data_IF_080858736600
#
_entry.id   IF_080858736600
#
_cell.length_a   1.000
_cell.length_b   1.000
_cell.length_c   1.000
_cell.angle_alpha   90.00
_cell.angle_beta   90.00
_cell.angle_gamma   90.00
#
_symmetry.space_group_name_H-M   'P 1'
#
loop_
_entity.id
_entity.type
_entity.pdbx_description
1 polymer ?
#
# COMPACT_ATOMS: atom_id res chain seq x y z
N UNK A 1 14.01 -4.19 -25.17
CA UNK A 1 12.60 -2.88 -25.02
C UNK A 1 11.82 -2.51 -26.29
N UNK A 2 10.88 -2.37 -26.57
CA UNK A 2 9.97 -1.82 -27.78
C UNK A 2 10.50 -0.48 -27.71
N UNK A 3 10.69 0.51 -28.71
CA UNK A 3 10.67 1.89 -28.71
C UNK A 3 9.46 2.59 -28.54
N UNK A 4 9.49 3.84 -27.41
CA UNK A 4 7.99 4.09 -27.23
C UNK A 4 7.79 5.34 -28.19
N UNK A 5 6.27 5.20 -28.64
CA UNK A 5 6.30 5.92 -29.24
C UNK A 5 6.48 7.50 -28.77
N UNK A 6 6.96 8.63 -29.77
CA UNK A 6 6.93 9.96 -28.89
C UNK A 6 6.22 11.03 -28.40
N UNK A 7 4.79 10.51 -29.18
CA UNK A 7 3.22 10.86 -28.28
C UNK A 7 3.20 10.24 -27.12
N UNK A 8 3.39 9.06 -27.18
CA UNK A 8 3.49 8.44 -25.55
C UNK A 8 4.02 8.75 -24.27
N UNK A 9 5.39 8.90 -25.48
CA UNK A 9 6.31 9.96 -24.25
C UNK A 9 5.82 10.78 -24.05
N UNK A 10 5.80 12.26 -24.47
CA UNK A 10 5.40 13.48 -24.16
C UNK A 10 3.91 13.43 -23.68
N UNK A 11 3.27 12.39 -23.64
CA UNK A 11 1.83 12.40 -22.53
C UNK A 11 2.27 11.91 -20.81
N UNK A 12 3.06 10.94 -21.10
CA UNK A 12 4.01 10.15 -20.03
C UNK A 12 4.48 11.04 -19.05
N UNK A 13 5.72 12.32 -20.13
CA UNK A 13 5.84 13.38 -18.99
C UNK A 13 5.29 14.21 -18.43
N UNK A 14 3.53 14.47 -18.57
CA UNK A 14 2.97 15.22 -17.61
C UNK A 14 1.87 14.32 -16.67
N UNK A 15 2.33 12.87 -17.06
CA UNK A 15 1.56 12.23 -15.00
C UNK A 15 2.45 12.57 -14.02
N UNK A 16 1.99 11.87 -12.97
CA UNK A 16 2.81 11.96 -11.76
C UNK A 16 3.67 11.82 -11.74
N UNK A 17 3.98 10.17 -12.01
CA UNK A 17 5.38 9.56 -11.95
C UNK A 17 5.60 9.35 -10.46
N UNK A 18 5.20 9.41 -9.53
CA UNK A 18 5.52 9.16 -8.16
C UNK A 18 5.87 8.03 -7.65
N UNK A 19 7.02 7.55 -7.23
CA UNK A 19 7.34 6.04 -6.94
C UNK A 19 6.89 5.53 -5.40
N UNK A 20 6.42 3.94 -4.98
CA UNK A 20 5.90 3.86 -3.97
C UNK A 20 6.53 2.16 -4.12
N UNK A 21 6.60 1.31 -2.75
CA UNK A 21 6.85 0.21 -2.97
C UNK A 21 5.38 -0.40 -2.35
N UNK A 22 4.93 -1.86 -2.86
CA UNK A 22 3.23 -2.43 -2.93
C UNK A 22 4.62 -3.51 -2.37
N UNK A 23 4.08 -3.90 -1.24
CA UNK A 23 4.07 -5.41 -0.34
C UNK A 23 2.70 -5.87 -0.89
N UNK A 24 2.88 -7.24 -1.42
CA UNK A 24 1.73 -8.07 -1.19
C UNK A 24 2.15 -9.29 -0.33
N UNK A 25 1.37 -9.88 0.18
CA UNK A 25 1.66 -10.68 1.51
C UNK A 25 0.69 -12.89 0.81
N UNK A 26 1.36 -13.10 1.24
CA UNK A 26 1.17 -14.75 0.87
C UNK A 26 1.01 -15.79 2.62
N UNK A 27 -0.22 -15.97 2.92
CA UNK A 27 -0.52 -16.89 3.61
C UNK A 27 0.24 -17.98 3.90
N UNK A 28 0.80 -18.01 5.24
CA UNK A 28 2.08 -19.20 5.56
C UNK A 28 1.03 -20.06 6.39
N UNK A 29 0.48 -19.50 7.59
CA UNK A 29 -0.09 -19.89 8.77
C UNK A 29 -0.81 -19.48 9.70
N UNK A 30 -2.66 -19.83 8.92
CA UNK A 30 -3.66 -18.37 9.46
C UNK A 30 -3.40 -18.62 11.32
N UNK A 31 -3.14 -19.40 11.92
CA UNK A 31 -3.79 -19.90 13.19
C UNK A 31 -2.65 -18.79 13.74
N UNK A 32 -1.66 -17.99 13.36
CA UNK A 32 -0.89 -17.48 13.84
C UNK A 32 -1.17 -16.03 13.89
N UNK A 33 -2.12 -15.82 12.65
CA UNK A 33 -2.55 -13.84 13.07
C UNK A 33 -3.55 -13.65 14.27
N UNK A 34 -4.42 -14.64 14.75
CA UNK A 34 -5.35 -13.98 15.73
C UNK A 34 -4.25 -13.22 17.37
N UNK A 35 -3.27 -14.15 17.62
CA UNK A 35 -2.31 -13.56 18.29
C UNK A 35 -1.71 -12.06 18.32
N UNK A 36 -1.42 -11.87 17.02
CA UNK A 36 -0.47 -10.63 16.63
C UNK A 36 -1.36 -9.97 15.94
N UNK A 37 -2.93 -9.88 15.56
CA UNK A 37 -3.58 -8.76 14.83
C UNK A 37 -3.48 -7.38 15.50
N UNK A 38 -3.37 -7.34 17.23
CA UNK A 38 -3.27 -6.05 17.63
C UNK A 38 -2.22 -5.23 17.59
N UNK A 39 -1.04 -6.02 17.21
CA UNK A 39 0.17 -4.94 17.08
C UNK A 39 0.21 -4.55 15.89
N UNK A 40 -0.32 -5.76 14.98
CA UNK A 40 -0.08 -5.35 13.57
C UNK A 40 -0.93 -3.80 13.15
N UNK A 41 -2.16 -3.84 13.30
CA UNK A 41 -3.08 -2.71 13.16
C UNK A 41 -2.26 -1.54 14.30
N UNK A 42 -1.14 -1.74 15.18
CA UNK A 42 -0.88 -0.47 15.81
C UNK A 42 0.62 -0.43 15.22
N UNK A 43 1.21 -1.17 14.88
CA UNK A 43 2.26 -0.85 13.56
C UNK A 43 2.08 -0.09 12.00
N UNK A 44 0.69 -0.66 11.87
CA UNK A 44 0.30 -0.12 10.63
C UNK A 44 0.09 1.49 10.48
N UNK A 45 -0.93 1.65 11.42
CA UNK A 45 -1.07 2.91 11.79
C UNK A 45 -0.34 3.99 12.31
N UNK A 46 0.95 3.38 13.10
CA UNK A 46 1.86 4.42 13.32
C UNK A 46 3.16 4.32 12.38
N UNK A 47 2.96 3.80 11.19
CA UNK A 47 3.49 4.09 10.00
C UNK A 47 3.07 4.88 9.12
N UNK A 48 1.81 4.90 9.01
CA UNK A 48 0.52 5.43 7.99
C UNK A 48 1.17 7.59 8.87
N UNK A 49 1.00 7.66 10.37
CA UNK A 49 1.32 8.52 11.05
C UNK A 49 2.14 9.09 10.41
N UNK A 50 3.16 8.34 10.70
CA UNK A 50 4.70 8.90 9.97
C UNK A 50 5.42 8.72 8.74
N UNK A 51 4.23 9.38 7.68
CA UNK A 51 3.63 8.76 6.70
C UNK A 51 4.72 8.12 5.67
N UNK A 52 4.92 7.14 6.46
CA UNK A 52 6.08 5.88 5.75
C UNK A 52 4.64 5.40 4.50
N UNK A 53 3.08 5.13 4.73
CA UNK A 53 1.93 4.18 4.10
C UNK A 53 1.45 5.17 3.19
N UNK A 54 1.35 4.99 2.31
CA UNK A 54 0.54 5.98 1.51
C UNK A 54 -1.32 5.32 1.23
N UNK A 55 -1.12 3.52 1.71
CA UNK A 55 -2.58 2.76 1.81
C UNK A 55 -2.02 1.60 2.13
N UNK A 56 -3.10 1.18 2.61
CA UNK A 56 -2.66 -0.77 3.21
C UNK A 56 -4.49 -0.88 3.33
N UNK A 57 -4.36 -2.57 3.12
CA UNK A 57 -5.66 -3.20 3.11
C UNK A 57 -5.83 -4.51 2.73
N UNK A 58 -7.29 -5.12 3.28
CA UNK A 58 -7.01 -6.73 3.24
C UNK A 58 -7.66 -7.01 1.30
N UNK A 59 -6.86 -8.01 0.76
CA UNK A 59 -7.65 -8.23 -0.65
C UNK A 59 -8.91 -9.22 -0.45
N UNK A 60 -9.96 -8.81 -1.37
CA UNK A 60 -11.35 -9.90 -1.19
C UNK A 60 -10.91 -11.06 -2.54
N UNK A 61 -10.98 -12.18 -2.07
CA UNK A 61 -11.66 -13.04 -3.25
C UNK A 61 -12.92 -13.11 -4.01
N UNK A 62 -13.36 -13.10 -4.86
CA UNK A 62 -14.29 -13.09 -5.93
C UNK A 62 -15.77 -13.92 -5.40
N UNK A 63 -15.25 -14.59 -4.18
CA UNK A 63 -16.17 -15.30 -3.56
C UNK A 63 -16.56 -14.12 -2.03
N UNK A 64 -16.39 -13.02 -1.95
CA UNK A 64 -16.13 -12.33 -1.05
C UNK A 64 -15.41 -12.50 0.13
N UNK A 65 -14.73 -13.51 0.38
CA UNK A 65 -13.92 -14.30 1.49
C UNK A 65 -12.47 -13.07 1.51
N UNK A 66 -12.32 -12.55 3.02
CA UNK A 66 -10.86 -11.69 3.21
C UNK A 66 -9.61 -12.57 3.23
N UNK A 67 -9.08 -12.06 2.02
CA UNK A 67 -7.14 -12.72 1.76
C UNK A 67 -6.42 -11.92 2.83
N UNK A 68 -4.93 -12.15 2.55
CA UNK A 68 -4.28 -11.39 2.95
C UNK A 68 -4.50 -9.86 2.39
N UNK A 69 -3.74 -9.22 3.30
CA UNK A 69 -3.40 -7.63 2.67
C UNK A 69 -2.35 -7.28 2.07
N UNK A 70 -2.59 -6.01 1.19
CA UNK A 70 -1.62 -5.05 0.56
C UNK A 70 -1.16 -4.23 0.96
N UNK A 71 -0.11 -3.53 1.15
CA UNK A 71 0.19 -2.54 1.48
C UNK A 71 1.01 -1.26 1.14
N UNK A 72 1.08 -0.10 0.62
CA UNK A 72 2.06 0.72 -0.38
C UNK A 72 2.29 1.55 0.44
N UNK A 73 3.94 1.02 0.53
CA UNK A 73 4.69 1.87 1.43
C UNK A 73 5.50 3.58 0.62
N UNK A 74 5.48 4.57 1.70
CA UNK A 74 6.25 5.94 0.76
C UNK A 74 7.62 5.85 1.60
N UNK A 75 8.22 5.18 0.70
CA UNK A 75 9.76 5.41 0.85
C UNK A 75 10.92 5.37 0.11
N UNK A 76 12.12 5.56 -0.27
CA UNK A 76 12.66 5.99 -0.75
C UNK A 76 13.44 5.52 -1.19
N UNK A 77 14.00 3.61 -0.61
CA UNK A 77 14.23 2.70 -1.06
C UNK A 77 13.97 1.27 -1.03
N UNK A 78 14.62 0.21 -1.42
CA UNK A 78 14.22 -1.20 -1.44
C UNK A 78 14.60 -1.83 -0.03
N UNK A 79 15.95 -1.01 0.76
CA UNK A 79 16.25 -1.62 1.80
C UNK A 79 15.00 -1.58 3.19
N UNK A 80 14.61 0.10 2.94
CA UNK A 80 13.68 0.19 3.68
C UNK A 80 12.52 -0.32 3.90
N UNK A 81 11.68 -0.46 2.34
CA UNK A 81 10.70 -1.50 2.27
C UNK A 81 10.34 -2.46 2.68
N UNK A 82 12.02 -3.50 2.53
CA UNK A 82 11.83 -4.83 3.03
C UNK A 82 12.24 -4.81 4.38
N UNK A 83 13.26 -3.72 5.09
CA UNK A 83 12.88 -3.62 6.52
C UNK A 83 11.71 -3.44 7.33
N UNK A 84 11.02 -2.63 6.76
CA UNK A 84 9.29 -2.27 7.00
C UNK A 84 8.42 -3.36 6.96
N UNK A 85 8.62 -4.38 5.46
CA UNK A 85 7.75 -5.51 5.65
C UNK A 85 8.06 -6.46 6.23
N UNK A 86 9.52 -6.62 6.86
CA UNK A 86 10.04 -7.82 7.46
C UNK A 86 9.80 -7.07 8.95
N UNK A 87 9.34 -6.47 9.36
CA UNK A 87 8.73 -5.47 10.76
C UNK A 87 7.83 -5.84 10.97
N UNK A 88 6.65 -5.82 10.31
CA UNK A 88 4.93 -6.58 10.17
C UNK A 88 4.82 -7.84 11.03
N UNK A 89 4.00 -7.51 12.37
CA UNK A 89 3.61 -8.96 13.16
C UNK A 89 3.43 -9.79 12.40
N UNK A 90 2.59 -9.93 11.19
CA UNK A 90 2.08 -11.06 10.60
C UNK A 90 3.80 -11.39 9.88
N UNK A 91 4.65 -11.53 9.67
CA UNK A 91 5.54 -11.58 8.88
C UNK A 91 6.70 -12.13 9.79
N UNK A 92 6.76 -11.96 11.75
CA UNK A 92 7.57 -12.05 12.31
C UNK A 92 6.55 -13.05 12.85
N UNK A 93 5.94 -13.32 12.80
CA UNK A 93 5.10 -14.52 13.81
C UNK A 93 5.36 -15.46 13.09
N UNK A 94 5.61 -15.47 11.25
CA UNK A 94 5.66 -16.05 10.38
C UNK A 94 4.05 -16.58 9.71
N UNK A 95 3.10 -15.92 10.11
CA UNK A 95 1.89 -16.22 9.56
C UNK A 95 1.82 -16.03 7.66
N UNK A 96 2.61 -15.23 7.63
CA UNK A 96 2.59 -14.69 6.38
C UNK A 96 3.80 -14.28 6.03
N UNK A 97 4.09 -14.52 4.66
CA UNK A 97 5.47 -14.00 3.12
C UNK A 97 5.12 -13.05 2.67
N UNK A 98 5.61 -12.58 2.29
CA UNK A 98 5.97 -11.26 0.99
C UNK A 98 6.80 -10.79 0.52
N UNK A 99 6.22 -10.24 -0.97
CA UNK A 99 6.78 -9.98 -2.34
C UNK A 99 7.07 -8.83 -2.26
N UNK A 100 7.87 -7.61 -2.56
CA UNK A 100 7.88 -6.13 -2.64
C UNK A 100 7.78 -5.86 -4.08
N UNK A 101 7.23 -4.71 -5.16
CA UNK A 101 7.46 -4.66 -5.98
C UNK A 101 7.41 -2.49 -5.88
N UNK A 102 8.29 -2.34 -6.88
CA UNK A 102 8.40 -0.50 -6.96
C UNK A 102 7.33 -0.30 -8.07
N UNK A 103 6.57 0.54 -7.61
CA UNK A 103 5.07 0.80 -8.37
C UNK A 103 5.25 2.30 -8.77
N UNK A 104 4.88 2.69 -9.71
CA UNK A 104 4.57 4.37 -10.17
C UNK A 104 3.48 4.63 -10.48
N UNK A 105 2.83 5.87 -9.38
CA UNK A 105 1.20 6.13 -9.77
C UNK A 105 1.55 7.34 -11.04
N UNK A 106 1.12 7.07 -12.02
CA UNK A 106 1.17 8.08 -12.86
C UNK A 106 -0.40 8.88 -13.22
N UNK A 107 -1.42 7.98 -13.14
CA UNK A 107 -2.68 8.51 -13.18
C UNK A 107 -3.73 8.11 -11.88
N UNK A 108 -4.14 9.05 -11.38
CA UNK A 108 -5.48 9.11 -10.34
C UNK A 108 -5.60 10.38 -10.14
N UNK A 109 -6.96 10.40 -9.64
CA UNK A 109 -8.00 11.65 -9.16
C UNK A 109 -8.52 11.55 -7.34
N UNK A 110 -8.55 12.53 -6.75
CA UNK A 110 -9.28 12.80 -5.28
C UNK A 110 -10.38 14.14 -5.56
N UNK A 111 -11.59 13.35 -5.27
CA UNK A 111 -12.33 14.57 -5.07
C UNK A 111 -12.66 14.84 -3.75
N UNK A 112 -12.23 15.75 -3.29
CA UNK A 112 -12.35 16.48 -1.99
C UNK A 112 -14.01 17.38 -2.07
N UNK A 113 -14.32 17.57 -1.03
CA UNK A 113 -15.67 18.66 -0.58
C UNK A 113 -15.63 19.03 0.51
N UNK A 114 -15.41 20.06 0.48
CA UNK A 114 -15.37 20.34 2.14
C UNK A 114 -16.34 21.94 2.31
N UNK A 115 -17.20 21.58 3.31
CA UNK A 115 -18.36 22.49 3.44
C UNK A 115 -17.96 23.92 4.39
N UNK A 116 -18.28 25.21 4.25
CA UNK A 116 -17.93 25.84 5.39
C UNK A 116 -18.90 26.06 6.48
N UNK A 117 -20.00 26.01 5.86
CA UNK A 117 -21.48 26.22 6.43
C UNK A 117 -21.70 25.70 7.83
N UNK A 118 -21.55 23.92 7.36
CA UNK A 118 -21.96 22.85 8.20
C UNK A 118 -20.34 22.28 8.63
N UNK A 119 -18.74 22.58 8.26
CA UNK A 119 -17.76 22.13 8.26
C UNK A 119 -17.34 21.12 8.49
N UNK A 120 -18.28 20.20 7.17
CA UNK A 120 -18.21 18.86 6.65
C UNK A 120 -17.32 18.67 5.74
N UNK A 121 -16.59 17.54 5.75
CA UNK A 121 -15.36 16.87 4.99
C UNK A 121 -15.94 15.88 4.09
N UNK A 122 -15.94 15.50 3.15
CA UNK A 122 -16.43 14.17 1.61
C UNK A 122 -14.88 13.90 0.86
N UNK A 123 -14.76 12.40 0.86
CA UNK A 123 -13.80 12.33 -0.40
C UNK A 123 -14.48 10.79 -0.93
N UNK A 124 -13.88 11.13 -2.26
CA UNK A 124 -14.79 9.92 -3.31
C UNK A 124 -13.89 9.74 -4.58
#
# INVERSE_FOLDING_TARGET
>A
MAEIPAEVQALKEKMLQRQYFVMTRKMLDPGKLPPVLLDHYQWIIDLEKQDKVFASGPMFGKDGQQGVGMTVFRVDSWEEAEQLAAADPFCKAGAVGFDIQRWQVNEGRVNVSIDFSDQTYSMS
#
